data_IF_517737487057
#
_entry.id   IF_517737487057
#
_cell.length_a   1.000
_cell.length_b   1.000
_cell.length_c   1.000
_cell.angle_alpha   90.00
_cell.angle_beta   90.00
_cell.angle_gamma   90.00
#
_symmetry.space_group_name_H-M   'P 1'
#
loop_
_entity.id
_entity.type
_entity.pdbx_description
1 polymer ?
#
# COMPACT_ATOMS: atom_id res chain seq x y z
N UNK A 1 -15.44 3.01 52.63
CA UNK A 1 -14.71 1.94 51.26
C UNK A 1 -14.89 2.09 50.25
N UNK A 2 -13.48 2.42 49.08
CA UNK A 2 -13.38 2.81 48.15
C UNK A 2 -12.67 2.05 47.27
N UNK A 3 -13.59 1.51 46.33
CA UNK A 3 -13.52 0.06 45.73
C UNK A 3 -12.57 0.74 44.17
N UNK A 4 -11.75 0.20 43.92
CA UNK A 4 -10.25 0.52 43.08
C UNK A 4 -11.03 0.58 41.32
N UNK A 5 -10.97 1.60 40.82
CA UNK A 5 -10.97 1.83 39.58
C UNK A 5 -9.68 1.29 39.11
N UNK A 6 -10.07 0.30 38.14
CA UNK A 6 -8.78 -0.52 37.38
C UNK A 6 -8.02 0.06 36.17
N UNK A 7 -7.16 0.62 36.19
CA UNK A 7 -6.48 1.72 34.97
C UNK A 7 -6.50 1.11 33.55
N UNK A 8 -7.13 0.69 32.98
CA UNK A 8 -7.03 -0.22 31.58
C UNK A 8 -6.86 0.44 30.48
N UNK A 9 -7.08 1.55 30.24
CA UNK A 9 -7.57 2.34 28.90
C UNK A 9 -5.73 3.21 28.64
N UNK A 10 -4.73 3.31 29.65
CA UNK A 10 -3.73 3.79 29.03
C UNK A 10 -2.72 3.22 28.43
N UNK A 11 -1.89 1.72 29.10
CA UNK A 11 -1.39 0.89 28.22
C UNK A 11 -1.72 0.33 26.94
N UNK A 12 -2.44 0.46 26.44
CA UNK A 12 -3.57 -0.03 25.43
C UNK A 12 -2.83 1.07 24.50
N UNK A 13 -3.07 2.32 24.72
CA UNK A 13 -2.86 3.72 24.04
C UNK A 13 -1.36 3.87 23.92
N UNK A 14 -0.19 3.73 24.82
CA UNK A 14 0.74 3.64 24.62
C UNK A 14 1.41 2.31 23.67
N UNK A 15 1.00 1.60 24.03
CA UNK A 15 1.43 -0.29 22.96
C UNK A 15 0.88 0.07 21.16
N UNK A 16 -0.12 0.81 21.16
CA UNK A 16 -0.27 1.21 20.01
C UNK A 16 0.59 2.46 19.39
N UNK A 17 0.80 3.59 20.30
CA UNK A 17 1.31 4.34 19.85
C UNK A 17 3.05 4.05 19.57
N UNK A 18 3.38 2.94 20.56
CA UNK A 18 4.88 2.18 20.41
C UNK A 18 4.81 1.04 19.17
N UNK A 19 3.99 0.66 19.01
CA UNK A 19 3.54 0.14 17.49
C UNK A 19 3.79 0.92 15.99
N UNK A 20 3.50 2.38 15.90
CA UNK A 20 3.26 3.10 15.01
C UNK A 20 4.64 3.17 15.05
N UNK A 21 4.90 4.14 16.05
CA UNK A 21 6.24 4.47 15.63
C UNK A 21 7.33 3.29 15.38
N UNK A 22 7.65 2.59 15.95
CA UNK A 22 8.38 1.28 14.85
C UNK A 22 8.03 0.99 13.63
N UNK A 23 7.05 0.88 13.26
CA UNK A 23 6.48 0.79 11.80
C UNK A 23 6.66 2.38 11.24
N UNK A 24 6.99 3.15 11.36
CA UNK A 24 7.11 4.44 10.94
C UNK A 24 8.75 4.43 10.97
N UNK A 25 9.39 4.00 11.74
CA UNK A 25 10.83 4.12 11.77
C UNK A 25 11.20 2.82 10.78
N UNK A 26 10.65 1.51 10.62
CA UNK A 26 10.90 1.07 9.49
C UNK A 26 10.75 1.28 8.54
N UNK A 27 9.70 1.69 8.19
CA UNK A 27 9.60 2.48 6.75
C UNK A 27 10.40 3.37 6.36
N UNK A 28 10.95 4.45 7.26
CA UNK A 28 12.35 5.14 6.82
C UNK A 28 13.51 4.52 6.45
N UNK A 29 14.04 3.63 7.52
CA UNK A 29 14.78 2.62 7.21
C UNK A 29 14.99 1.90 6.14
N UNK A 30 13.82 1.34 5.37
CA UNK A 30 13.83 0.46 4.15
C UNK A 30 13.25 1.16 2.72
N UNK A 31 13.16 2.58 3.02
CA UNK A 31 12.53 3.02 1.94
C UNK A 31 14.57 3.32 1.55
N UNK A 32 15.57 3.50 2.60
CA UNK A 32 16.87 3.77 2.06
C UNK A 32 17.56 2.70 1.83
N UNK A 33 17.47 1.36 2.95
CA UNK A 33 18.56 0.15 2.76
C UNK A 33 17.80 -1.11 2.21
N UNK A 34 16.08 -0.90 1.53
CA UNK A 34 15.59 -1.86 1.36
C UNK A 34 15.21 -2.94 2.58
N UNK A 35 14.66 -4.01 2.31
CA UNK A 35 14.23 -5.12 3.75
C UNK A 35 15.93 -5.82 3.77
N UNK A 36 17.20 -5.03 4.28
CA UNK A 36 18.42 -5.43 5.07
C UNK A 36 18.27 -5.00 6.32
N UNK A 37 17.83 -4.13 6.88
CA UNK A 37 17.71 -3.11 7.76
C UNK A 37 17.31 -4.25 9.12
N UNK A 38 17.80 -4.10 10.13
CA UNK A 38 17.81 -5.30 10.96
C UNK A 38 16.39 -4.68 12.52
N UNK A 39 16.06 -5.67 13.24
CA UNK A 39 15.06 -5.06 14.27
C UNK A 39 15.65 -4.23 15.35
N UNK A 40 17.13 -4.62 15.42
CA UNK A 40 18.00 -3.89 16.55
C UNK A 40 17.92 -1.88 15.64
N UNK A 41 18.61 -2.32 14.55
CA UNK A 41 18.49 -0.54 14.08
C UNK A 41 16.99 0.18 13.57
N UNK A 42 16.11 -0.65 13.48
CA UNK A 42 14.75 -0.34 13.67
C UNK A 42 13.97 0.10 15.04
N UNK A 43 14.77 -0.45 16.28
CA UNK A 43 14.75 -0.50 17.50
C UNK A 43 15.21 1.26 18.12
N UNK A 44 16.74 1.22 17.25
CA UNK A 44 17.69 2.50 17.75
C UNK A 44 16.74 3.66 16.56
N UNK A 45 16.62 3.47 15.51
CA UNK A 45 15.87 5.15 14.60
C UNK A 45 14.58 5.21 15.72
N UNK A 46 13.67 4.07 16.06
CA UNK A 46 12.38 4.34 16.68
C UNK A 46 12.41 5.00 17.72
N UNK A 47 14.01 4.77 18.76
CA UNK A 47 14.03 5.57 19.47
C UNK A 47 13.34 4.88 20.73
N UNK A 48 13.51 3.64 20.93
CA UNK A 48 12.64 2.73 21.64
C UNK A 48 13.82 1.46 21.90
N UNK A 49 13.61 0.96 23.48
CA UNK A 49 14.50 -0.20 24.10
C UNK A 49 14.11 -1.53 23.15
N UNK A 50 15.36 -2.05 22.44
CA UNK A 50 15.89 -2.90 21.59
C UNK A 50 14.05 -4.90 22.33
N UNK A 51 14.30 -4.61 23.53
CA UNK A 51 13.23 -5.40 24.73
C UNK A 51 11.95 -5.21 23.62
N UNK A 52 11.54 -3.69 23.84
CA UNK A 52 10.39 -3.15 23.60
C UNK A 52 10.15 -3.83 22.32
N UNK A 53 10.54 -3.51 21.50
CA UNK A 53 10.72 -4.00 20.03
C UNK A 53 10.25 -5.46 19.03
N UNK A 54 11.20 -6.24 20.21
CA UNK A 54 11.50 -7.54 20.27
C UNK A 54 9.90 -8.51 21.03
N UNK A 55 9.83 -7.87 22.10
CA UNK A 55 7.93 -8.16 22.93
C UNK A 55 6.75 -7.90 21.76
N UNK A 56 6.72 -6.88 20.68
CA UNK A 56 6.18 -6.82 19.93
C UNK A 56 6.16 -7.85 18.54
N UNK A 57 6.93 -7.27 17.93
CA UNK A 57 7.47 -7.93 16.53
C UNK A 57 9.06 -9.11 16.78
N UNK A 58 8.77 -10.10 17.43
CA UNK A 58 10.00 -11.14 17.50
C UNK A 58 10.71 -11.39 16.68
N UNK A 59 10.08 -11.46 14.98
CA UNK A 59 10.86 -11.42 14.22
C UNK A 59 10.49 -10.53 12.63
N UNK A 60 11.27 -10.67 11.87
CA UNK A 60 11.10 -9.58 11.47
C UNK A 60 10.13 -9.56 10.07
N UNK A 61 9.84 -10.94 9.87
CA UNK A 61 8.72 -11.19 9.10
C UNK A 61 7.09 -10.56 10.25
N UNK A 62 7.08 -10.75 11.54
CA UNK A 62 5.90 -10.21 12.30
C UNK A 62 6.11 -8.86 11.83
N UNK A 63 7.07 -8.22 11.82
CA UNK A 63 7.12 -6.43 11.43
C UNK A 63 6.83 -6.66 10.01
N UNK A 64 7.36 -7.34 9.07
CA UNK A 64 6.98 -7.47 7.77
C UNK A 64 5.06 -7.07 7.51
N UNK A 65 4.49 -8.16 8.64
CA UNK A 65 3.22 -8.54 8.14
C UNK A 65 2.41 -7.16 9.04
N UNK A 66 2.57 -6.63 10.13
CA UNK A 66 2.56 -5.60 10.40
C UNK A 66 2.34 -4.33 10.08
N UNK A 67 3.53 -4.19 8.74
CA UNK A 67 3.81 -3.12 7.80
C UNK A 67 2.63 -2.91 6.58
N UNK A 68 2.68 -4.50 6.57
CA UNK A 68 1.18 -4.92 5.33
C UNK A 68 0.19 -4.25 5.60
N UNK A 69 -0.39 -4.68 6.68
CA UNK A 69 -1.49 -4.73 7.38
C UNK A 69 -1.78 -2.99 8.20
N UNK A 70 -0.91 -2.10 8.44
CA UNK A 70 -1.01 -0.58 8.25
C UNK A 70 -0.75 -0.09 7.02
N UNK A 71 -0.37 -0.68 5.88
CA UNK A 71 -0.27 -0.44 4.09
C UNK A 71 -1.71 -0.46 4.00
N UNK A 72 -2.29 -1.73 3.71
CA UNK A 72 -3.86 -1.86 3.72
C UNK A 72 -4.67 -0.89 4.53
N UNK A 73 -4.64 -0.77 5.57
CA UNK A 73 -5.56 0.20 6.36
C UNK A 73 -5.51 1.21 5.94
N UNK A 74 -4.13 2.13 5.66
CA UNK A 74 -4.02 3.16 5.52
C UNK A 74 -4.40 3.47 3.74
N UNK A 75 -4.68 2.83 2.77
CA UNK A 75 -5.13 2.73 1.12
C UNK A 75 -6.59 2.97 1.60
N UNK A 76 -7.41 1.96 2.50
CA UNK A 76 -8.06 2.01 3.00
C UNK A 76 -9.12 3.23 3.07
N UNK A 77 -8.49 3.59 4.18
CA UNK A 77 -8.24 5.01 4.43
C UNK A 77 -7.89 6.22 3.34
N UNK A 78 -7.44 6.16 2.48
CA UNK A 78 -7.26 6.89 0.76
C UNK A 78 -8.63 6.80 0.18
N UNK A 79 -8.95 5.41 0.00
CA UNK A 79 -10.13 5.19 -0.70
C UNK A 79 -11.38 5.54 -0.47
N UNK A 80 -11.30 5.51 1.28
CA UNK A 80 -12.72 5.98 1.76
C UNK A 80 -12.45 8.01 1.81
N UNK A 81 -10.75 8.68 1.64
CA UNK A 81 -11.13 9.62 1.35
C UNK A 81 -11.19 10.12 -0.16
N UNK A 82 -10.74 9.08 -1.35
CA UNK A 82 -11.10 9.91 -2.41
C UNK A 82 -12.89 9.90 -2.98
N UNK A 83 -13.18 9.22 -1.96
CA UNK A 83 -15.14 8.95 -2.39
C UNK A 83 -15.86 10.51 -1.64
N UNK A 84 -14.72 10.74 -0.59
CA UNK A 84 -15.51 12.67 -0.70
C UNK A 84 -15.02 13.54 -1.07
N UNK A 85 -14.77 13.51 -2.40
CA UNK A 85 -14.02 14.35 -3.30
C UNK A 85 -15.62 14.61 -4.02
N UNK A 86 -15.24 15.88 -4.25
CA UNK A 86 -16.75 16.27 -4.69
C UNK A 86 -16.97 15.80 -6.21
N UNK A 87 -15.87 16.14 -7.37
CA UNK A 87 -15.50 15.58 -8.51
C UNK A 87 -14.76 14.48 -8.52
N UNK A 88 -15.48 13.16 -8.95
CA UNK A 88 -15.14 11.70 -9.55
C UNK A 88 -13.99 11.40 -9.42
N UNK A 89 -13.48 12.22 -10.88
CA UNK A 89 -12.47 12.00 -11.29
C UNK A 89 -11.62 12.41 -10.70
N UNK A 90 -11.56 13.73 -10.22
CA UNK A 90 -9.87 14.62 -8.82
C UNK A 90 -10.02 12.98 -7.80
N UNK A 91 -11.10 12.79 -7.40
CA UNK A 91 -11.26 12.05 -6.22
C UNK A 91 -10.21 10.43 -6.71
N UNK A 92 -10.39 10.05 -8.13
CA UNK A 92 -9.68 8.99 -8.80
C UNK A 92 -8.24 9.00 -9.28
N UNK A 93 -7.85 10.50 -9.29
CA UNK A 93 -6.36 10.97 -10.13
C UNK A 93 -5.60 11.13 -8.34
N UNK A 94 -6.42 11.78 -7.36
CA UNK A 94 -5.94 11.51 -6.30
C UNK A 94 -5.47 10.39 -5.78
N UNK A 95 -6.62 9.23 -5.62
CA UNK A 95 -6.39 8.35 -5.17
C UNK A 95 -5.06 7.46 -5.42
N UNK A 96 -5.33 7.47 -7.01
CA UNK A 96 -4.13 6.93 -8.13
C UNK A 96 -3.10 7.53 -7.21
N UNK A 97 -2.54 8.74 -7.32
CA UNK A 97 -1.36 9.66 -6.69
C UNK A 97 -1.18 9.01 -5.61
N UNK A 98 -1.70 8.72 -4.43
CA UNK A 98 -1.25 8.82 -3.38
C UNK A 98 -0.92 7.26 -3.05
N UNK A 99 -1.68 6.36 -3.58
CA UNK A 99 -1.14 4.85 -3.66
C UNK A 99 0.03 4.42 -4.25
N UNK A 100 0.32 5.64 -5.44
CA UNK A 100 1.61 5.89 -6.29
C UNK A 100 2.61 5.80 -5.43
N UNK A 101 2.44 6.89 -4.57
CA UNK A 101 3.78 7.95 -3.72
C UNK A 101 4.07 6.67 -2.79
N UNK A 102 3.14 5.91 -2.10
CA UNK A 102 3.71 5.33 -1.17
C UNK A 102 4.42 3.92 -1.73
N UNK A 103 4.08 3.94 -3.05
CA UNK A 103 4.95 2.65 -3.17
C UNK A 103 6.03 2.78 -4.45
N UNK A 104 6.42 4.01 -4.99
CA UNK A 104 7.40 4.48 -5.51
C UNK A 104 8.17 5.07 -4.74
N UNK A 105 8.19 5.73 -3.86
CA UNK A 105 9.57 6.19 -2.99
C UNK A 105 9.90 5.31 -1.71
N UNK A 106 9.54 3.81 -1.90
CA UNK A 106 9.56 3.28 -1.05
C UNK A 106 9.81 1.47 -0.92
N UNK A 107 11.27 1.30 -1.81
CA UNK A 107 11.49 -0.23 -2.29
C UNK A 107 11.15 -0.92 -1.45
N UNK A 108 11.39 -0.82 -0.14
CA UNK A 108 11.04 -1.94 0.86
C UNK A 108 9.56 -2.67 0.77
N UNK A 109 8.76 -1.07 0.72
CA UNK A 109 7.18 -1.01 0.68
C UNK A 109 6.71 -1.73 -0.43
N UNK A 110 7.10 -1.68 -1.33
CA UNK A 110 6.84 -2.30 -2.49
C UNK A 110 7.01 -4.08 -2.41
N UNK A 111 8.22 -3.69 -2.19
CA UNK A 111 8.94 -5.84 -1.77
C UNK A 111 7.67 -6.04 -0.86
N UNK A 112 7.32 -5.66 -0.18
CA UNK A 112 6.42 -6.27 1.15
C UNK A 112 4.83 -6.53 0.73
N UNK A 113 4.28 -5.15 -0.31
CA UNK A 113 3.43 -4.98 -0.58
C UNK A 113 2.78 -5.99 -1.51
N UNK A 114 3.86 -6.56 -2.39
CA UNK A 114 3.56 -7.15 -4.22
C UNK A 114 4.08 -9.12 -3.55
N UNK A 115 5.02 -8.72 -2.21
CA UNK A 115 5.65 -10.44 -2.29
C UNK A 115 4.53 -10.81 -1.04
N UNK A 116 3.47 -11.40 -1.10
CA UNK A 116 3.20 -12.50 0.00
C UNK A 116 3.90 -13.95 0.50
N UNK A 117 5.29 -13.78 0.48
CA UNK A 117 6.19 -14.28 1.39
C UNK A 117 5.82 -14.12 2.87
N UNK A 118 5.36 -13.24 3.40
CA UNK A 118 5.15 -12.12 4.44
C UNK A 118 3.83 -12.61 5.03
N UNK A 119 2.37 -12.65 4.27
CA UNK A 119 1.33 -12.71 4.76
C UNK A 119 0.36 -13.26 5.53
N UNK A 120 0.40 -14.72 5.61
CA UNK A 120 -0.67 -15.16 6.92
C UNK A 120 -1.74 -15.31 6.70
N UNK A 121 -2.90 -15.19 7.22
CA UNK A 121 -4.26 -15.34 7.05
C UNK A 121 -4.77 -13.86 7.01
N UNK A 122 -3.58 -12.90 7.75
CA UNK A 122 -4.52 -11.72 8.21
C UNK A 122 -4.70 -10.63 6.64
N UNK A 123 -3.76 -11.50 6.15
CA UNK A 123 -3.46 -10.45 4.34
C UNK A 123 -4.54 -10.83 3.32
N UNK A 124 -5.65 -11.74 3.79
CA UNK A 124 -6.76 -11.98 2.94
C UNK A 124 -7.91 -11.13 3.28
N UNK A 125 -8.04 -11.28 4.98
CA UNK A 125 -9.05 -10.67 5.25
C UNK A 125 -8.73 -8.78 5.26
N UNK A 126 -7.44 -8.58 4.81
CA UNK A 126 -7.52 -6.84 4.65
C UNK A 126 -7.87 -6.42 3.22
N UNK A 127 -7.16 -7.69 2.28
CA UNK A 127 -7.95 -7.72 0.50
C UNK A 127 -9.24 -7.62 0.61
N UNK A 128 -9.84 -8.44 1.35
CA UNK A 128 -11.34 -8.71 1.01
C UNK A 128 -12.30 -7.06 1.49
N UNK A 129 -11.69 -6.32 2.48
CA UNK A 129 -11.55 -5.27 3.41
C UNK A 129 -11.81 -4.04 1.87
N UNK A 130 -10.48 -3.98 1.08
CA UNK A 130 -10.09 -3.18 0.47
C UNK A 130 -10.50 -2.87 -0.51
N UNK A 131 -10.84 -4.36 -1.47
CA UNK A 131 -11.33 -4.43 -2.88
C UNK A 131 -12.68 -3.83 -3.23
N UNK A 132 -13.74 -3.72 -2.34
CA UNK A 132 -14.81 -3.04 -2.49
C UNK A 132 -14.85 -1.60 -2.22
N UNK A 133 -13.73 -0.70 -2.05
CA UNK A 133 -13.65 0.20 -1.39
C UNK A 133 -12.59 0.85 -2.84
N UNK A 134 -12.00 -0.10 -3.50
CA UNK A 134 -11.61 0.02 -4.33
C UNK A 134 -12.07 0.28 -5.79
N UNK A 135 -13.31 -0.93 -5.79
CA UNK A 135 -14.72 -0.80 -7.16
C UNK A 135 -15.16 0.52 -6.86
N UNK A 136 -15.64 0.73 -5.86
CA UNK A 136 -16.75 2.05 -5.56
C UNK A 136 -15.64 3.46 -6.08
N UNK A 137 -14.91 3.83 -5.91
CA UNK A 137 -13.55 4.66 -6.73
C UNK A 137 -13.74 4.62 -8.12
N UNK A 138 -13.82 3.41 -8.56
CA UNK A 138 -13.58 3.14 -9.84
C UNK A 138 -15.07 3.27 -11.01
N UNK A 139 -16.44 2.53 -9.97
CA UNK A 139 -17.57 2.95 -10.75
C UNK A 139 -17.99 3.89 -10.25
N UNK A 140 -17.59 4.87 -9.06
CA UNK A 140 -17.85 6.31 -9.41
C UNK A 140 -17.76 7.33 -10.39
N UNK A 141 -16.48 6.93 -11.20
CA UNK A 141 -15.47 7.70 -12.12
C UNK A 141 -15.77 7.50 -13.36
N UNK A 142 -16.41 5.53 -13.73
CA UNK A 142 -17.53 5.07 -14.79
C UNK A 142 -18.81 5.78 -14.63
N UNK A 143 -19.38 5.74 -13.79
CA UNK A 143 -20.74 6.31 -14.13
C UNK A 143 -20.59 7.79 -14.24
N UNK A 144 -19.88 8.66 -13.81
CA UNK A 144 -19.86 10.10 -14.39
C UNK A 144 -19.64 10.06 -15.60
N UNK A 145 -18.62 9.02 -16.63
CA UNK A 145 -18.23 8.77 -17.86
C UNK A 145 -16.71 9.83 -18.05
N UNK A 146 -15.86 9.29 -16.77
CA UNK A 146 -14.95 10.18 -16.78
C UNK A 146 -13.91 8.86 -16.92
N UNK A 147 -13.93 7.83 -16.51
CA UNK A 147 -13.51 6.34 -16.40
C UNK A 147 -13.40 5.58 -17.33
N UNK A 148 -12.80 5.05 -18.39
CA UNK A 148 -13.55 4.43 -18.96
C UNK A 148 -13.97 2.73 -18.64
N UNK A 149 -15.18 1.89 -19.12
CA UNK A 149 -15.56 1.20 -19.04
C UNK A 149 -14.88 -0.17 -18.64
N UNK A 150 -13.58 -0.49 -19.07
CA UNK A 150 -12.85 -1.34 -18.96
C UNK A 150 -11.97 -1.42 -17.78
N UNK A 151 -11.92 -0.32 -17.07
CA UNK A 151 -10.84 0.27 -15.70
C UNK A 151 -11.64 -1.06 -14.91
N UNK A 152 -11.15 -1.78 -13.77
CA UNK A 152 -11.21 -2.10 -12.31
C UNK A 152 -10.39 -2.16 -11.61
N UNK A 153 -11.19 -2.59 -10.22
CA UNK A 153 -10.13 -2.39 -9.27
C UNK A 153 -8.97 -2.96 -9.28
N UNK A 154 -8.97 -3.99 -9.96
CA UNK A 154 -7.76 -5.16 -9.98
C UNK A 154 -6.74 -4.79 -10.87
N UNK A 155 -6.78 -3.17 -11.85
CA UNK A 155 -6.17 -2.65 -12.37
C UNK A 155 -4.96 -1.50 -11.09
N UNK A 156 -5.60 -1.46 -9.90
CA UNK A 156 -4.68 -0.43 -9.03
C UNK A 156 -3.01 -0.35 -8.61
N UNK A 157 -3.35 -2.14 -8.33
CA UNK A 157 -2.18 -2.79 -7.50
C UNK A 157 -1.01 -2.22 -8.97
N UNK A 158 -1.22 -3.27 -10.34
CA UNK A 158 -0.46 -2.68 -11.44
C UNK A 158 -0.19 -1.32 -11.89
N UNK A 159 -0.93 -0.31 -11.37
CA UNK A 159 -0.33 1.21 -11.06
C UNK A 159 0.60 1.58 -10.10
N UNK A 160 1.01 0.71 -9.06
CA UNK A 160 1.89 0.67 -7.93
C UNK A 160 3.14 -0.09 -8.65
N UNK A 161 2.81 -1.05 -9.18
CA UNK A 161 4.16 -1.77 -9.81
C UNK A 161 4.48 -1.30 -11.19
N UNK A 162 4.20 -0.94 -11.86
CA UNK A 162 4.32 0.35 -12.72
C UNK A 162 5.36 1.17 -12.37
N UNK A 163 4.86 1.86 -11.34
CA UNK A 163 5.23 3.23 -11.22
C UNK A 163 6.68 2.87 -10.15
N UNK A 164 6.30 1.74 -9.57
CA UNK A 164 7.49 1.57 -8.82
C UNK A 164 8.72 1.01 -9.41
N UNK A 165 8.50 -0.26 -10.77
CA UNK A 165 9.26 -0.35 -11.81
C UNK A 165 10.09 1.19 -12.43
N UNK A 166 9.33 2.18 -12.68
CA UNK A 166 9.77 3.17 -13.18
C UNK A 166 10.89 3.74 -12.12
N UNK A 167 10.40 3.60 -10.90
CA UNK A 167 11.43 4.38 -9.61
C UNK A 167 12.55 3.46 -9.44
N UNK A 168 12.68 2.32 -9.75
CA UNK A 168 13.70 1.27 -9.30
C UNK A 168 14.94 1.33 -10.45
N UNK A 169 14.50 1.88 -11.74
CA UNK A 169 15.24 1.87 -12.84
C UNK A 169 15.74 3.06 -12.96
N UNK A 170 14.77 4.31 -12.75
CA UNK A 170 15.56 5.48 -12.95
C UNK A 170 16.53 5.66 -11.46
N UNK A 171 16.54 5.05 -10.57
CA UNK A 171 17.27 5.01 -9.26
C UNK A 171 17.32 6.68 -8.85
N UNK A 172 17.99 6.86 -7.79
CA UNK A 172 18.37 8.63 -7.50
C UNK A 172 18.35 9.17 -8.56
N UNK A 173 18.75 8.59 -9.78
CA UNK A 173 19.16 10.25 -11.05
C UNK A 173 17.81 10.98 -10.90
N UNK A 174 16.52 10.59 -11.29
CA UNK A 174 15.24 11.00 -10.72
C UNK A 174 14.30 10.57 -10.07
N UNK A 175 13.83 10.66 -8.73
CA UNK A 175 13.44 10.14 -7.98
C UNK A 175 11.56 10.75 -8.14
N UNK A 176 11.80 11.86 -9.09
CA UNK A 176 10.27 12.33 -9.56
C UNK A 176 9.54 11.07 -10.74
N UNK A 177 10.02 10.58 -11.77
CA UNK A 177 10.16 10.17 -12.81
C UNK A 177 8.78 9.09 -12.86
N UNK A 178 8.24 8.91 -11.61
CA UNK A 178 7.43 8.01 -11.68
C UNK A 178 6.14 8.61 -11.99
N UNK A 179 5.73 10.05 -11.53
CA UNK A 179 5.03 10.87 -11.93
C UNK A 179 4.41 11.30 -13.40
N UNK A 180 5.34 11.10 -14.28
CA UNK A 180 5.23 11.42 -15.72
C UNK A 180 4.54 9.92 -16.32
N UNK A 181 4.91 8.89 -15.67
CA UNK A 181 4.36 7.58 -16.39
C UNK A 181 3.24 7.68 -15.20
N UNK A 182 3.13 7.40 -14.23
CA UNK A 182 1.68 7.43 -13.73
C UNK A 182 0.78 8.42 -14.48
N UNK A 183 0.96 9.98 -14.61
CA UNK A 183 0.21 10.23 -15.33
C UNK A 183 -0.11 10.42 -17.04
N UNK A 184 0.82 9.63 -17.20
CA UNK A 184 0.41 8.74 -19.07
C UNK A 184 -0.45 7.86 -18.63
N UNK A 185 -0.02 7.16 -17.32
CA UNK A 185 -1.34 5.78 -17.62
C UNK A 185 -3.16 6.43 -17.06
N UNK A 186 -2.62 7.16 -16.10
CA UNK A 186 -3.97 8.02 -15.49
C UNK A 186 -4.96 8.35 -17.13
N UNK A 187 -4.06 9.63 -18.07
CA UNK A 187 -4.71 9.90 -18.74
C UNK A 187 -5.39 8.95 -20.17
N UNK A 188 -4.46 7.53 -20.03
CA UNK A 188 -4.99 6.66 -21.01
C UNK A 188 -6.09 5.44 -20.26
N UNK A 189 -6.60 6.10 -19.06
CA UNK A 189 -7.40 5.35 -18.59
C UNK A 189 -8.85 6.27 -18.33
N UNK A 190 -8.99 7.77 -19.09
CA UNK A 190 -10.30 8.35 -19.56
C UNK A 190 -11.22 8.10 -20.82
N UNK A 191 -12.36 8.24 -19.89
CA UNK A 191 -13.32 7.52 -21.20
C UNK A 191 -13.26 8.56 -22.54
N UNK A 192 -13.40 7.78 -23.53
CA UNK A 192 -13.12 8.88 -25.02
C UNK A 192 -14.70 8.10 -26.21
N UNK A 193 -15.62 9.15 -26.56
CA UNK A 193 -16.22 8.30 -27.59
C UNK A 193 -15.78 7.37 -28.80
N UNK A 194 -14.36 7.95 -28.81
CA UNK A 194 -13.84 7.25 -30.22
C UNK A 194 -12.54 6.27 -29.95
N UNK A 195 -12.46 5.58 -28.63
CA UNK A 195 -11.52 4.94 -28.06
C UNK A 195 -11.67 3.17 -28.58
N UNK A 196 -10.71 2.73 -29.05
CA UNK A 196 -10.94 1.41 -28.58
C UNK A 196 -10.92 0.76 -27.49
N UNK A 197 -11.63 -0.33 -27.79
CA UNK A 197 -11.34 -1.26 -26.28
C UNK A 197 -10.70 -1.64 -25.89
N UNK A 198 -10.15 -1.94 -24.71
CA UNK A 198 -8.59 -2.71 -24.58
C UNK A 198 -8.78 -4.37 -24.48
N UNK A 199 -7.96 -4.81 -25.45
CA UNK A 199 -8.16 -6.26 -26.05
C UNK A 199 -8.26 -7.08 -25.01
N UNK A 200 -7.41 -6.99 -24.06
CA UNK A 200 -7.15 -7.74 -22.45
C UNK A 200 -7.86 -7.15 -21.62
N UNK A 201 -8.63 -7.83 -20.65
CA UNK A 201 -9.57 -7.34 -19.79
C UNK A 201 -8.08 -7.35 -18.54
N UNK A 202 -8.85 -6.69 -17.49
CA UNK A 202 -7.85 -6.67 -16.34
C UNK A 202 -8.02 -8.02 -15.68
N UNK A 203 -7.05 -8.03 -14.53
CA UNK A 203 -7.50 -9.68 -13.94
C UNK A 203 -8.55 -9.73 -13.39
N UNK A 204 -9.01 -10.95 -13.04
CA UNK A 204 -10.11 -10.98 -12.39
C UNK A 204 -9.75 -11.47 -10.54
N UNK A 205 -10.45 -11.23 -9.96
CA UNK A 205 -9.94 -11.14 -8.14
C UNK A 205 -9.36 -12.71 -7.58
N UNK A 206 -9.84 -13.85 -8.65
CA UNK A 206 -9.01 -14.88 -8.20
C UNK A 206 -7.28 -15.25 -9.01
N UNK A 207 -7.57 -14.22 -10.25
CA UNK A 207 -6.08 -14.09 -11.20
C UNK A 207 -5.03 -13.24 -10.40
N UNK A 208 -5.82 -12.19 -9.62
CA UNK A 208 -5.18 -11.40 -8.91
C UNK A 208 -4.34 -11.56 -8.21
N UNK A 209 -4.92 -12.62 -7.05
CA UNK A 209 -4.85 -13.24 -5.62
C UNK A 209 -3.77 -14.28 -5.88
N UNK A 210 -3.59 -14.99 -7.01
CA UNK A 210 -2.35 -16.17 -7.59
C UNK A 210 -1.45 -15.05 -7.97
N UNK A 211 -1.62 -14.34 -8.84
CA UNK A 211 -0.12 -13.18 -9.10
C UNK A 211 0.38 -12.68 -7.89
N UNK A 212 -0.29 -12.28 -7.22
CA UNK A 212 0.81 -11.52 -5.94
C UNK A 212 0.96 -13.13 -5.21
N UNK A 213 0.57 -14.37 -5.14
CA UNK A 213 1.10 -15.67 -4.55
C UNK A 213 2.67 -15.79 -5.39
N UNK A 214 2.53 -15.17 -6.48
CA UNK A 214 3.74 -15.78 -7.40
C UNK A 214 4.54 -15.30 -7.83
N UNK A 215 4.57 -13.82 -7.43
CA UNK A 215 5.28 -13.15 -7.64
C UNK A 215 6.99 -12.77 -7.18
N UNK A 216 7.53 -12.89 -7.25
CA UNK A 216 9.00 -12.99 -7.33
C UNK A 216 9.52 -11.07 -7.23
N UNK A 217 10.20 -10.46 -6.48
CA UNK A 217 10.95 -9.53 -7.25
C UNK A 217 12.04 -9.56 -7.58
N UNK A 218 12.37 -9.16 -9.31
CA UNK A 218 13.85 -9.32 -9.72
C UNK A 218 14.84 -9.03 -8.76
N UNK A 219 15.28 -10.19 -9.35
CA UNK A 219 17.00 -9.34 -8.11
C UNK A 219 17.46 -10.01 -6.85
N UNK A 220 16.26 -11.26 -6.66
CA UNK A 220 16.33 -11.63 -5.20
C UNK A 220 17.70 -12.84 -4.89
N UNK A 221 18.94 -12.89 -5.97
CA UNK A 221 19.89 -13.76 -6.38
C UNK A 221 20.85 -12.91 -5.81
#
# INVERSE_FOLDING_TARGET
MNGREVAHRPLRKDAERNRKRVIAAARELFAVHGLESTLNEVAHHAGLGVGTVYRRFPTKEALFEAIYVDGMDQLSGLAEAALRHENSWEGFEWFVHQMCEITATNRGLREIAFSKAHGGDHVEADRARLLPLLSKVVERAQEDGYLRPEASATDMPFFGVLTGAVSEFAGEVNADLWRRYMAILIEGMRRRDDQERLEVDALDEAQIDAAMTTWRPAGSG
#
